data_IF_645705814683
#
_entry.id   IF_645705814683
#
_cell.length_a   1.000
_cell.length_b   1.000
_cell.length_c   1.000
_cell.angle_alpha   90.00
_cell.angle_beta   90.00
_cell.angle_gamma   90.00
#
_symmetry.space_group_name_H-M   'P 1'
#
loop_
_entity.id
_entity.type
_entity.pdbx_description
1 polymer ?
#
# COMPACT_ATOMS: atom_id res chain seq x y z
N UNK A 1 9.20 -3.21 -3.60
CA UNK A 1 7.75 -3.95 -3.41
C UNK A 1 6.98 -4.04 -2.29
N UNK A 2 7.39 -4.17 -1.50
CA UNK A 2 6.65 -3.60 0.30
C UNK A 2 6.32 -2.24 0.16
N UNK A 3 5.88 -1.21 -0.73
CA UNK A 3 6.07 -0.15 -0.30
C UNK A 3 4.60 0.35 -1.48
N UNK A 4 4.03 0.42 -2.65
CA UNK A 4 3.69 0.62 -3.23
C UNK A 4 1.86 0.36 -2.34
N UNK A 5 2.16 -0.80 -1.97
CA UNK A 5 0.33 -0.66 -1.37
C UNK A 5 0.34 0.21 -0.19
N UNK A 6 1.19 0.73 0.55
CA UNK A 6 0.81 2.17 1.29
C UNK A 6 0.42 3.26 0.44
N UNK A 7 0.94 3.19 -1.09
CA UNK A 7 0.87 4.52 -1.68
C UNK A 7 -1.18 4.30 -2.15
N UNK A 8 -1.29 3.00 -2.78
CA UNK A 8 -2.44 2.70 -2.79
C UNK A 8 -3.63 3.04 -2.02
N UNK A 9 -3.45 2.42 -0.97
CA UNK A 9 -4.13 2.85 0.45
C UNK A 9 -4.51 3.81 0.85
N UNK A 10 -3.46 4.79 0.88
CA UNK A 10 -3.55 6.33 0.97
C UNK A 10 -3.74 6.84 -0.30
N UNK A 11 -4.15 6.66 -0.82
CA UNK A 11 -5.13 7.40 -2.20
C UNK A 11 -6.16 6.65 -1.97
N UNK A 12 -6.88 5.54 -1.87
CA UNK A 12 -8.17 5.46 -1.42
C UNK A 12 -8.75 5.90 -0.76
N UNK A 13 -7.99 6.02 0.75
CA UNK A 13 -8.60 7.09 1.71
C UNK A 13 -8.57 8.78 1.18
N UNK A 14 -7.32 9.19 0.55
CA UNK A 14 -8.16 10.53 -0.38
C UNK A 14 -9.04 10.50 -0.57
N UNK A 15 -9.71 9.62 -1.72
CA UNK A 15 -10.48 9.33 -2.48
C UNK A 15 -11.83 9.24 -2.06
N UNK A 16 -11.68 8.45 -1.13
CA UNK A 16 -12.73 8.09 -0.35
C UNK A 16 -12.99 8.98 1.00
N UNK A 17 -12.08 9.87 1.33
CA UNK A 17 -12.39 11.01 2.21
C UNK A 17 -12.67 10.28 3.69
N UNK A 18 -12.96 11.41 4.57
CA UNK A 18 -12.88 11.20 6.60
C UNK A 18 -14.22 10.52 6.61
N UNK A 19 -14.97 9.84 5.71
CA UNK A 19 -16.09 9.37 6.47
C UNK A 19 -15.74 7.98 6.69
N UNK A 20 -15.07 7.45 6.11
CA UNK A 20 -14.09 5.67 6.11
C UNK A 20 -14.08 5.74 7.35
N UNK A 21 -13.62 6.84 8.15
CA UNK A 21 -13.08 6.33 8.98
C UNK A 21 -14.05 7.13 10.83
N UNK A 22 -15.12 7.72 10.53
CA UNK A 22 -15.69 8.01 10.87
C UNK A 22 -17.34 7.94 10.55
N UNK A 23 -17.40 6.59 9.64
CA UNK A 23 -19.19 6.21 9.58
C UNK A 23 -19.68 5.48 10.74
N UNK A 24 -21.09 6.08 10.81
CA UNK A 24 -21.76 5.10 11.52
C UNK A 24 -22.02 3.66 11.84
N UNK A 25 -21.91 2.86 13.00
CA UNK A 25 -22.51 1.33 11.96
C UNK A 25 -23.64 1.31 11.83
N UNK A 26 -23.71 0.04 11.00
CA UNK A 26 -24.88 -0.58 10.09
C UNK A 26 -26.22 -0.48 11.05
N UNK A 27 -25.75 -0.83 12.56
CA UNK A 27 -26.83 -0.60 13.75
C UNK A 27 -27.42 0.63 14.20
N UNK A 28 -26.65 1.55 13.90
CA UNK A 28 -27.30 2.80 13.96
C UNK A 28 -28.02 3.58 12.45
N UNK A 29 -27.57 3.06 11.28
CA UNK A 29 -28.23 2.87 10.07
C UNK A 29 -29.89 2.04 10.10
N UNK A 30 -29.66 0.83 10.64
CA UNK A 30 -31.29 0.31 10.85
C UNK A 30 -32.19 0.49 11.99
N UNK A 31 -31.23 1.30 12.70
CA UNK A 31 -32.09 1.88 13.77
C UNK A 31 -33.24 2.51 13.99
N UNK A 32 -34.38 2.67 14.67
CA UNK A 32 -35.78 2.76 14.23
C UNK A 32 -35.62 3.76 14.46
N UNK A 33 -35.38 5.28 15.50
CA UNK A 33 -35.40 6.80 15.64
C UNK A 33 -34.55 7.26 15.08
N UNK A 34 -33.05 6.64 14.78
CA UNK A 34 -32.14 7.67 14.15
C UNK A 34 -31.69 7.27 13.28
N UNK A 35 -32.19 6.33 12.54
CA UNK A 35 -31.44 5.72 10.81
C UNK A 35 -32.21 6.38 9.81
N UNK A 36 -33.08 7.01 9.73
CA UNK A 36 -33.92 8.19 9.28
C UNK A 36 -32.79 9.19 8.93
N UNK A 37 -31.92 9.83 9.67
CA UNK A 37 -30.89 11.00 10.04
C UNK A 37 -29.85 10.02 9.52
N UNK A 38 -29.26 9.09 9.80
CA UNK A 38 -28.23 8.75 8.92
C UNK A 38 -28.26 8.97 7.73
N UNK A 39 -29.39 8.46 7.17
CA UNK A 39 -30.04 7.84 5.28
C UNK A 39 -29.61 9.11 4.99
N UNK A 40 -30.69 10.18 5.52
CA UNK A 40 -30.69 11.52 5.43
C UNK A 40 -29.32 12.42 5.26
N UNK A 41 -28.21 12.07 6.01
CA UNK A 41 -27.16 12.87 6.09
C UNK A 41 -26.11 12.24 5.68
N UNK A 42 -26.04 11.42 5.96
CA UNK A 42 -25.00 10.50 4.81
C UNK A 42 -24.98 9.70 3.26
N UNK A 43 -26.32 10.40 2.88
CA UNK A 43 -26.87 10.08 1.49
C UNK A 43 -25.63 11.33 0.58
N UNK A 44 -24.81 10.75 -0.74
CA UNK A 44 -24.58 10.80 -1.58
C UNK A 44 -25.10 11.68 -2.35
N UNK A 45 -24.82 11.04 -4.18
CA UNK A 45 -25.83 11.79 -4.93
C UNK A 45 -26.78 11.12 -5.10
N UNK A 46 -27.99 11.95 -5.65
CA UNK A 46 -29.38 11.57 -5.89
C UNK A 46 -29.86 10.17 -5.67
N UNK A 47 -29.27 9.34 -7.12
CA UNK A 47 -29.51 8.18 -7.45
C UNK A 47 -29.18 6.82 -6.87
N UNK A 48 -27.80 7.51 -5.63
CA UNK A 48 -27.35 6.23 -5.03
C UNK A 48 -27.44 5.96 -3.75
N UNK A 49 -27.98 4.82 -3.56
CA UNK A 49 -28.47 4.59 -2.06
C UNK A 49 -27.40 4.82 -1.14
N UNK A 50 -27.55 5.34 0.24
CA UNK A 50 -27.16 5.35 0.83
C UNK A 50 -26.35 4.24 1.96
N UNK A 51 -26.62 2.76 1.56
CA UNK A 51 -26.38 2.10 2.56
C UNK A 51 -25.23 1.60 1.32
N UNK A 52 -25.13 1.67 -0.11
CA UNK A 52 -24.04 1.37 -1.09
C UNK A 52 -23.07 2.21 -0.79
N UNK A 53 -23.15 3.07 -0.75
CA UNK A 53 -21.85 4.42 0.08
C UNK A 53 -21.42 3.95 1.04
N UNK A 54 -22.24 3.02 2.12
CA UNK A 54 -21.67 2.92 3.25
C UNK A 54 -20.84 1.98 3.39
N UNK A 55 -21.44 0.61 2.23
CA UNK A 55 -20.82 -0.44 2.17
C UNK A 55 -19.52 -0.09 1.57
N UNK A 56 -19.36 0.56 0.60
CA UNK A 56 -18.47 0.79 -0.13
C UNK A 56 -17.11 1.31 0.65
N UNK A 57 -17.51 2.34 1.28
CA UNK A 57 -16.90 2.87 2.54
C UNK A 57 -16.24 2.12 3.77
N UNK A 58 -17.02 1.14 3.92
CA UNK A 58 -16.46 0.00 4.71
C UNK A 58 -15.39 -1.00 4.36
N UNK A 59 -15.86 -1.39 2.93
CA UNK A 59 -14.92 -2.01 1.86
C UNK A 59 -13.57 -1.17 2.35
N UNK A 60 -13.29 -0.32 1.73
CA UNK A 60 -12.09 0.48 1.67
C UNK A 60 -11.41 0.64 3.18
N UNK A 61 -12.08 1.39 4.09
CA UNK A 61 -11.58 1.12 5.54
C UNK A 61 -11.16 -0.17 6.16
N UNK A 62 -11.77 -1.15 5.47
CA UNK A 62 -11.24 -2.93 5.71
C UNK A 62 -9.84 -3.06 5.27
N UNK A 63 -9.85 -2.74 3.90
CA UNK A 63 -8.93 -3.24 3.46
C UNK A 63 -7.33 -2.05 3.46
N UNK A 64 -7.74 -1.02 3.82
CA UNK A 64 -6.45 0.19 3.99
C UNK A 64 -6.17 -0.20 5.78
N UNK A 65 -6.65 -0.35 6.65
CA UNK A 65 -6.50 -0.61 7.66
C UNK A 65 -5.91 -1.48 8.39
N UNK A 66 -5.83 -2.83 8.38
CA UNK A 66 -5.91 -3.84 8.53
C UNK A 66 -4.83 -5.08 8.45
N UNK A 67 -4.96 -6.25 8.22
CA UNK A 67 -3.57 -7.05 7.91
C UNK A 67 -3.07 -7.26 7.07
N UNK A 68 -3.56 -7.03 5.98
CA UNK A 68 -3.27 -6.68 4.01
C UNK A 68 -1.61 -5.97 4.47
N UNK A 69 -1.76 -5.02 5.09
CA UNK A 69 -0.77 -3.76 4.96
C UNK A 69 0.56 -4.82 5.57
N UNK A 70 0.18 -5.31 6.74
CA UNK A 70 1.42 -5.84 7.66
C UNK A 70 1.67 -7.23 7.27
N UNK A 71 1.09 -7.76 6.54
CA UNK A 71 1.09 -8.91 5.54
C UNK A 71 2.24 -8.57 4.58
N UNK A 72 2.09 -7.39 3.65
CA UNK A 72 2.38 -7.01 2.04
C UNK A 72 3.81 -6.63 2.68
N UNK A 73 4.18 -6.38 4.31
CA UNK A 73 5.28 -5.84 4.50
C UNK A 73 6.23 -6.83 5.22
N UNK A 74 5.80 -8.09 5.24
CA UNK A 74 6.67 -8.85 6.52
C UNK A 74 6.31 -10.50 5.84
N UNK A 75 5.30 -10.39 5.00
CA UNK A 75 4.98 -11.88 4.30
C UNK A 75 6.39 -12.13 3.37
N UNK A 76 6.73 -13.38 3.40
CA UNK A 76 8.08 -14.41 3.03
C UNK A 76 8.87 -13.32 3.67
N UNK A 77 9.32 -12.31 4.97
CA UNK A 77 10.16 -11.87 5.46
C UNK A 77 10.46 -10.19 5.22
N UNK A 78 10.52 -9.41 6.51
CA UNK A 78 10.80 -8.48 6.14
C UNK A 78 12.12 -7.53 4.98
N UNK A 79 11.56 -6.21 4.93
CA UNK A 79 12.34 -5.90 3.20
C UNK A 79 13.41 -6.12 4.03
N UNK A 80 14.14 -6.35 4.72
CA UNK A 80 15.84 -6.41 4.58
C UNK A 80 15.73 -7.40 4.44
N UNK A 81 15.13 -8.95 5.02
CA UNK A 81 15.60 -9.80 4.08
C UNK A 81 15.71 -9.84 2.57
N UNK A 82 14.76 -9.06 1.71
CA UNK A 82 14.98 -8.98 0.26
C UNK A 82 16.12 -8.47 -0.20
N UNK A 83 16.53 -7.23 0.73
CA UNK A 83 18.14 -6.33 0.28
C UNK A 83 18.86 -7.52 0.53
N UNK A 84 19.12 -8.07 1.62
CA UNK A 84 20.58 -9.01 1.59
C UNK A 84 20.73 -9.96 0.61
N UNK A 85 19.39 -10.36 0.24
CA UNK A 85 19.67 -11.29 -0.84
C UNK A 85 19.66 -10.31 -1.73
N UNK A 86 19.01 -10.25 -2.52
CA UNK A 86 19.56 -9.13 -3.88
C UNK A 86 21.08 -8.45 -3.77
N UNK A 87 21.47 -8.25 -2.42
CA UNK A 87 23.10 -7.66 -2.73
C UNK A 87 24.12 -9.09 -2.97
N UNK A 88 23.22 -10.44 -2.02
CA UNK A 88 23.90 -11.33 -2.61
C UNK A 88 24.09 -11.84 -3.66
N UNK A 89 22.77 -11.70 -4.42
CA UNK A 89 22.55 -12.25 -6.43
C UNK A 89 22.78 -11.13 -6.91
N UNK A 90 23.58 -9.87 -6.48
CA UNK A 90 23.69 -8.83 -7.50
C UNK A 90 24.82 -8.30 -8.34
N UNK A 91 25.88 -9.67 -8.20
CA UNK A 91 27.20 -9.53 -8.84
C UNK A 91 28.11 -8.57 -9.06
N UNK A 92 27.99 -7.70 -7.74
CA UNK A 92 28.40 -6.20 -7.90
C UNK A 92 29.82 -6.20 -8.36
N UNK A 93 30.89 -6.52 -7.95
CA UNK A 93 31.91 -6.92 -8.79
C UNK A 93 31.94 -7.35 -10.13
N UNK A 94 31.13 -8.26 -10.39
CA UNK A 94 31.47 -7.88 -12.03
C UNK A 94 30.79 -6.41 -12.51
N UNK A 95 29.75 -5.99 -12.29
CA UNK A 95 29.24 -4.56 -12.45
C UNK A 95 30.02 -3.65 -12.19
N UNK A 96 30.96 -3.90 -11.13
CA UNK A 96 32.37 -2.63 -11.19
C UNK A 96 33.50 -2.60 -12.17
N UNK A 97 33.62 -4.26 -12.82
CA UNK A 97 34.65 -4.09 -13.65
C UNK A 97 34.23 -3.70 -15.24
N UNK A 98 32.34 -4.02 -15.45
CA UNK A 98 32.05 -3.29 -16.38
C UNK A 98 31.95 -1.66 -16.50
N UNK A 99 32.11 -1.28 -15.28
CA UNK A 99 32.14 0.37 -15.05
C UNK A 99 33.28 0.62 -15.55
N UNK A 100 34.06 -0.10 -14.74
CA UNK A 100 35.73 0.55 -14.70
C UNK A 100 36.00 0.46 -16.64
N UNK A 101 35.74 -0.54 -17.19
CA UNK A 101 35.82 -1.23 -18.41
C UNK A 101 35.17 0.18 -19.55
N UNK A 102 33.95 0.58 -19.40
CA UNK A 102 33.52 1.63 -20.01
C UNK A 102 33.62 3.15 -19.75
N UNK A 103 34.47 3.41 -18.58
CA UNK A 103 35.32 4.91 -17.92
C UNK A 103 36.86 4.47 -18.53
N UNK A 104 37.17 3.87 -19.40
CA UNK A 104 38.91 3.51 -19.42
C UNK A 104 39.47 3.56 -18.41
N UNK A 105 39.42 2.82 -17.44
CA UNK A 105 39.93 2.51 -16.09
C UNK A 105 40.19 1.22 -15.90
N UNK A 106 42.16 1.10 -16.08
CA UNK A 106 42.24 -0.19 -16.35
C UNK A 106 42.87 -0.28 -14.86
N UNK A 107 43.02 -1.57 -14.21
CA UNK A 107 43.66 -1.66 -13.52
C UNK A 107 44.90 -2.37 -13.65
N UNK A 108 45.92 -1.90 -13.26
CA UNK A 108 47.30 -2.23 -13.39
C UNK A 108 47.37 -3.29 -12.30
N UNK A 109 46.54 -4.26 -12.99
CA UNK A 109 47.08 -5.69 -11.90
C UNK A 109 47.28 -6.45 -13.42
N UNK A 110 49.11 -6.00 -13.62
CA UNK A 110 50.47 -6.93 -13.94
C UNK A 110 50.31 -8.00 -14.06
N UNK A 111 49.64 -9.23 -14.35
CA UNK A 111 49.83 -10.90 -14.47
C UNK A 111 51.52 -10.64 -13.63
N UNK A 112 51.58 -11.02 -12.79
CA UNK A 112 53.06 -11.57 -12.10
C UNK A 112 53.35 -12.86 -13.00
N UNK A 113 54.11 -13.55 -14.49
CA UNK A 113 54.31 -14.78 -14.28
C UNK A 113 55.22 -14.88 -13.24
#
# INVERSE_FOLDING_TARGET
MTQLIYDIDRLAQDIGGGIIATMPSESDLRNPEIGKYVDKYLKGVADVPTEDRMRIGRLIENMTGGTALVESMHGAGSPQAQKVMYSKLSNLEKKKEFAAHLAGIHSDKSEEE
#
